data_IF_200997304348
#
_entry.id   IF_200997304348
#
_cell.length_a   1.000
_cell.length_b   1.000
_cell.length_c   1.000
_cell.angle_alpha   90.00
_cell.angle_beta   90.00
_cell.angle_gamma   90.00
#
_symmetry.space_group_name_H-M   'P 1'
#
loop_
_entity.id
_entity.type
_entity.pdbx_description
1 polymer ?
#
# COMPACT_ATOMS: atom_id res chain seq x y z
N UNK A 1 15.44 -35.20 32.13
CA UNK A 1 16.64 -35.68 31.48
C UNK A 1 16.81 -35.50 29.66
N UNK A 2 16.30 -35.86 28.54
CA UNK A 2 16.36 -35.22 27.25
C UNK A 2 15.18 -34.32 27.10
N UNK A 3 14.46 -34.65 27.86
CA UNK A 3 13.05 -34.42 27.07
C UNK A 3 12.24 -32.58 28.38
N UNK A 4 13.60 -32.56 29.07
CA UNK A 4 13.74 -30.99 29.79
C UNK A 4 14.46 -30.23 29.19
N UNK A 5 15.77 -30.62 28.26
CA UNK A 5 16.85 -30.13 27.54
C UNK A 5 16.03 -29.57 26.11
N UNK A 6 15.36 -30.47 25.62
CA UNK A 6 14.36 -29.98 24.10
C UNK A 6 13.88 -29.24 24.51
N UNK A 7 12.57 -29.23 25.43
CA UNK A 7 11.29 -28.29 26.03
C UNK A 7 12.15 -26.90 26.65
N UNK A 8 13.55 -26.88 26.61
CA UNK A 8 14.18 -25.66 27.12
C UNK A 8 14.93 -24.92 26.00
N UNK A 9 15.32 -25.82 25.49
CA UNK A 9 15.69 -25.21 23.50
C UNK A 9 14.37 -24.49 22.64
N UNK A 10 13.65 -25.37 22.70
CA UNK A 10 12.33 -25.20 22.21
C UNK A 10 11.76 -23.55 22.79
N UNK A 11 12.13 -23.53 24.22
CA UNK A 11 11.49 -21.96 24.41
C UNK A 11 12.11 -21.32 24.58
N UNK A 12 13.84 -21.14 24.28
CA UNK A 12 14.46 -20.28 24.05
C UNK A 12 14.92 -19.82 22.41
N UNK A 13 13.74 -20.45 21.87
CA UNK A 13 13.75 -20.04 20.41
C UNK A 13 12.79 -19.66 19.53
N UNK A 14 11.63 -19.63 20.08
CA UNK A 14 10.36 -18.73 19.98
C UNK A 14 10.27 -17.42 19.50
N UNK A 15 10.14 -16.97 18.50
CA UNK A 15 10.17 -15.25 18.55
C UNK A 15 8.60 -15.43 18.94
N UNK A 16 8.69 -13.72 19.01
CA UNK A 16 7.50 -13.01 19.92
C UNK A 16 6.48 -12.88 18.48
N UNK A 17 4.76 -12.75 19.43
CA UNK A 17 4.00 -12.60 18.20
C UNK A 17 4.54 -11.43 18.02
N UNK A 18 4.40 -11.19 16.45
CA UNK A 18 5.06 -10.14 15.72
C UNK A 18 4.46 -9.92 14.16
N UNK A 19 4.18 -8.62 13.45
CA UNK A 19 4.53 -8.98 12.38
C UNK A 19 4.35 -7.07 11.95
N UNK A 20 4.90 -7.51 10.60
CA UNK A 20 5.43 -6.07 9.47
C UNK A 20 4.66 -6.18 8.44
N UNK A 21 4.39 -5.16 8.35
CA UNK A 21 3.74 -4.93 6.64
C UNK A 21 3.86 -3.56 5.71
N UNK A 22 4.14 -3.47 4.83
CA UNK A 22 4.48 -2.65 3.89
C UNK A 22 3.84 -1.21 4.32
N UNK A 23 4.65 0.31 4.10
CA UNK A 23 3.91 1.31 4.79
C UNK A 23 3.03 1.93 3.22
N UNK A 24 4.15 1.51 2.22
CA UNK A 24 3.90 1.81 1.12
C UNK A 24 4.14 1.17 0.04
N UNK A 25 3.48 1.43 -0.88
CA UNK A 25 3.60 -0.12 -2.11
C UNK A 25 3.32 0.34 -3.89
N UNK A 26 4.16 -0.44 -4.50
CA UNK A 26 3.83 0.24 -5.94
C UNK A 26 2.87 -0.45 -6.53
N UNK A 27 2.11 0.08 -7.47
CA UNK A 27 1.14 -0.83 -8.39
C UNK A 27 1.34 -0.66 -9.73
N UNK A 28 0.86 -1.76 -10.56
CA UNK A 28 1.05 -1.38 -12.15
C UNK A 28 0.20 -1.83 -12.73
N UNK A 29 -0.68 -1.19 -13.31
CA UNK A 29 -1.81 -1.43 -14.23
C UNK A 29 -1.08 -2.26 -15.36
N UNK A 30 -1.85 -3.35 -15.75
CA UNK A 30 -1.56 -4.35 -16.46
C UNK A 30 -1.54 -3.44 -18.12
N UNK A 31 -2.68 -2.84 -18.54
CA UNK A 31 -3.24 -2.32 -19.59
C UNK A 31 -2.08 -0.94 -20.21
N UNK A 32 -1.60 -0.19 -19.66
CA UNK A 32 -1.13 0.98 -19.71
C UNK A 32 0.73 0.55 -19.63
N UNK A 33 0.71 -0.71 -18.58
CA UNK A 33 2.04 -0.24 -17.87
C UNK A 33 2.53 0.55 -17.28
N UNK A 34 1.27 1.44 -16.58
CA UNK A 34 1.34 2.88 -15.75
C UNK A 34 2.21 2.58 -14.30
N UNK A 35 3.17 2.85 -13.57
CA UNK A 35 3.24 2.93 -11.99
C UNK A 35 2.58 3.51 -11.11
N UNK A 36 1.93 2.96 -10.18
CA UNK A 36 1.95 3.94 -9.16
C UNK A 36 2.75 4.20 -7.98
N UNK A 37 2.47 4.52 -7.23
CA UNK A 37 3.08 4.23 -5.39
C UNK A 37 1.99 4.90 -4.95
N UNK A 38 1.62 3.44 -4.21
CA UNK A 38 -0.16 3.72 -2.67
C UNK A 38 0.69 4.20 -1.69
N UNK A 39 0.59 5.58 -0.76
CA UNK A 39 0.96 5.36 0.55
C UNK A 39 -0.24 5.98 1.09
N UNK A 40 -0.93 5.11 1.75
CA UNK A 40 -2.45 5.44 2.53
C UNK A 40 -2.40 6.18 3.18
N UNK A 41 -1.34 6.41 4.38
CA UNK A 41 -1.30 7.50 5.05
C UNK A 41 -1.07 9.13 5.07
N UNK A 42 -0.25 9.21 3.36
CA UNK A 42 -0.26 10.06 2.76
C UNK A 42 -1.18 10.61 1.64
N UNK A 43 -2.05 9.10 1.02
CA UNK A 43 -2.70 10.13 0.41
C UNK A 43 -3.85 10.60 0.28
N UNK A 44 -4.04 11.98 -0.79
CA UNK A 44 -5.38 12.91 -0.26
C UNK A 44 -6.34 12.46 -1.00
N UNK A 45 -6.60 11.64 -1.72
CA UNK A 45 -7.75 11.07 -1.97
C UNK A 45 -8.26 10.09 -0.93
N UNK A 46 -7.77 9.58 -0.06
CA UNK A 46 -8.43 8.78 0.89
C UNK A 46 -8.63 9.50 2.19
N UNK A 47 -9.80 9.55 2.76
CA UNK A 47 -10.21 9.87 3.82
C UNK A 47 -9.27 9.40 5.19
N UNK A 48 -9.37 10.72 6.23
CA UNK A 48 -8.74 10.37 6.82
C UNK A 48 -8.40 9.67 7.95
N UNK A 49 -9.34 8.75 8.30
CA UNK A 49 -10.23 7.54 9.03
C UNK A 49 -10.28 6.65 8.80
N UNK A 50 -9.95 6.26 7.15
CA UNK A 50 -9.43 5.10 6.43
C UNK A 50 -7.89 4.60 6.36
N UNK A 51 -7.18 6.01 6.72
CA UNK A 51 -5.82 5.69 6.26
C UNK A 51 -5.32 4.86 6.97
N UNK A 52 -5.37 4.60 8.45
CA UNK A 52 -4.83 3.52 9.05
C UNK A 52 -5.24 1.97 8.81
N UNK A 53 -6.60 2.10 8.63
CA UNK A 53 -7.67 0.47 7.79
C UNK A 53 -6.68 0.22 7.00
N UNK A 54 -6.11 1.31 5.53
CA UNK A 54 -5.74 0.84 4.58
C UNK A 54 -3.97 0.54 4.65
N UNK A 55 -3.41 1.34 5.61
CA UNK A 55 -2.17 1.12 5.98
C UNK A 55 -1.76 -0.36 6.79
N UNK A 56 -2.85 -1.04 7.74
CA UNK A 56 -2.60 -2.22 7.83
C UNK A 56 -3.45 -3.31 7.58
N UNK A 57 -4.28 -2.96 6.61
CA UNK A 57 -5.26 -3.79 6.05
C UNK A 57 -5.41 -4.44 4.66
N UNK A 58 -4.33 -3.60 3.75
CA UNK A 58 -3.87 -4.02 2.56
C UNK A 58 -3.08 -4.90 2.39
N UNK A 59 -3.36 -6.15 2.37
CA UNK A 59 -2.00 -7.35 2.87
C UNK A 59 -1.55 -8.14 2.01
N UNK A 60 -1.10 -7.63 0.83
CA UNK A 60 -0.48 -8.56 0.03
C UNK A 60 1.01 -8.46 0.30
N UNK A 61 1.63 -7.73 1.35
CA UNK A 61 2.69 -8.18 1.83
C UNK A 61 3.12 -7.93 3.12
N UNK A 62 3.34 -9.11 3.61
CA UNK A 62 3.16 -9.17 5.26
C UNK A 62 4.65 -10.28 5.41
N UNK A 63 5.09 -10.06 6.82
CA UNK A 63 5.54 -10.95 7.19
C UNK A 63 5.48 -11.02 8.72
N UNK A 64 4.68 -12.36 9.69
CA UNK A 64 4.28 -12.45 10.82
C UNK A 64 5.43 -13.80 11.05
N UNK A 65 5.31 -13.72 12.75
CA UNK A 65 5.73 -14.83 13.72
C UNK A 65 5.07 -16.70 13.52
N UNK A 66 5.37 -17.24 14.04
CA UNK A 66 4.34 -18.41 13.61
C UNK A 66 3.40 -17.80 15.19
N UNK A 67 4.04 -17.25 16.31
CA UNK A 67 3.47 -16.68 17.61
C UNK A 67 2.42 -15.98 17.38
N UNK A 68 2.82 -15.01 16.18
CA UNK A 68 1.46 -14.23 15.44
C UNK A 68 0.18 -15.09 15.23
N UNK A 69 0.24 -15.32 14.26
CA UNK A 69 -0.60 -16.77 13.38
C UNK A 69 -1.13 -17.31 15.03
N UNK A 70 -0.71 -17.90 15.80
CA UNK A 70 -1.22 -18.82 16.60
C UNK A 70 -2.08 -18.02 18.02
N UNK A 71 -1.90 -16.85 17.83
CA UNK A 71 -2.56 -16.02 18.80
C UNK A 71 -3.81 -15.58 18.49
N UNK A 72 -3.36 -14.83 16.47
CA UNK A 72 -4.54 -14.91 16.35
C UNK A 72 -4.38 -15.10 14.77
N UNK A 73 -5.67 -16.13 14.22
CA UNK A 73 -5.75 -16.63 13.23
C UNK A 73 -6.28 -15.34 12.33
N UNK A 74 -6.44 -15.47 10.63
CA UNK A 74 -6.82 -14.70 9.68
C UNK A 74 -8.12 -14.91 10.26
N UNK A 75 -9.17 -14.28 10.06
CA UNK A 75 -10.84 -14.10 10.20
C UNK A 75 -11.50 -14.94 8.35
N UNK A 76 -11.83 -15.83 8.63
CA UNK A 76 -12.86 -16.91 8.24
C UNK A 76 -13.88 -15.92 7.31
N UNK A 77 -13.77 -14.62 7.06
CA UNK A 77 -14.18 -14.07 6.05
C UNK A 77 -14.20 -12.91 4.98
N UNK A 78 -14.86 -12.81 3.92
CA UNK A 78 -14.98 -12.75 2.63
C UNK A 78 -14.22 -11.23 2.04
N UNK A 79 -13.91 -10.70 3.38
CA UNK A 79 -12.79 -9.09 2.79
C UNK A 79 -12.37 -8.29 4.01
N UNK A 80 -10.98 -8.13 4.26
CA UNK A 80 -10.45 -7.36 5.32
C UNK A 80 -9.73 -8.55 6.50
N UNK A 81 -9.68 -9.64 5.90
CA UNK A 81 -8.91 -10.79 6.66
C UNK A 81 -7.75 -10.31 7.12
N UNK A 82 -7.12 -9.29 6.56
CA UNK A 82 -5.58 -8.72 6.94
C UNK A 82 -5.91 -7.64 7.86
N UNK A 83 -6.55 -6.89 7.66
CA UNK A 83 -6.91 -5.80 8.58
C UNK A 83 -7.78 -6.47 9.76
N UNK A 84 -7.97 -7.41 10.10
CA UNK A 84 -8.70 -8.26 11.45
C UNK A 84 -7.49 -8.50 12.21
N UNK A 85 -6.79 -9.12 10.97
CA UNK A 85 -5.70 -10.20 11.79
C UNK A 85 -4.72 -8.60 12.28
N UNK A 86 -4.12 -7.84 11.82
CA UNK A 86 -3.32 -6.83 12.18
C UNK A 86 -4.03 -5.98 13.16
N UNK A 87 -5.20 -5.60 13.43
CA UNK A 87 -6.10 -4.96 14.80
C UNK A 87 -5.91 -5.76 15.77
N UNK A 88 -6.74 -7.04 15.33
CA UNK A 88 -6.65 -8.19 16.86
C UNK A 88 -4.99 -8.30 17.07
N UNK A 89 -3.73 -8.41 16.78
CA UNK A 89 -2.30 -8.07 16.97
C UNK A 89 -2.41 -7.04 17.97
N UNK A 90 -2.79 -6.10 17.21
CA UNK A 90 -2.74 -4.39 18.34
C UNK A 90 -3.34 -4.08 19.23
N UNK A 91 -4.74 -4.87 18.95
CA UNK A 91 -5.64 -5.24 20.62
C UNK A 91 -4.78 -6.02 21.82
N UNK A 92 -4.32 -6.77 21.00
CA UNK A 92 -3.01 -7.84 21.79
C UNK A 92 -2.11 -7.23 22.20
N UNK A 93 -2.02 -6.03 21.60
CA UNK A 93 -0.69 -5.22 22.40
C UNK A 93 0.49 -6.21 21.75
N UNK A 94 0.59 -6.62 20.84
CA UNK A 94 1.35 -6.79 20.05
C UNK A 94 2.03 -6.03 18.61
N UNK A 95 3.18 -6.53 18.47
CA UNK A 95 4.02 -5.81 17.61
C UNK A 95 3.30 -5.88 16.20
N UNK A 96 2.78 -4.92 15.36
CA UNK A 96 2.67 -4.26 14.05
C UNK A 96 3.81 -3.41 13.63
N UNK A 97 4.32 -3.34 12.82
CA UNK A 97 5.09 -2.71 12.14
C UNK A 97 4.84 -2.08 10.84
N UNK A 98 4.46 -1.09 10.57
CA UNK A 98 4.68 -0.75 8.57
C UNK A 98 6.12 0.30 9.01
N UNK A 99 6.45 -0.89 7.45
CA UNK A 99 8.05 -0.77 7.32
C UNK A 99 8.14 0.64 5.86
N UNK A 100 8.84 1.24 5.90
CA UNK A 100 8.90 2.18 4.30
C UNK A 100 10.40 1.52 4.03
N UNK A 101 9.96 0.83 2.03
CA UNK A 101 11.27 0.80 1.88
C UNK A 101 12.59 1.29 1.79
N UNK A 102 12.71 2.46 1.89
CA UNK A 102 13.38 3.47 2.19
C UNK A 102 14.66 3.02 3.39
N UNK A 103 13.85 2.81 4.53
CA UNK A 103 14.31 2.50 5.91
C UNK A 103 14.65 1.18 5.88
N UNK A 104 14.69 0.42 4.74
CA UNK A 104 15.55 -0.41 4.62
C UNK A 104 17.08 -0.31 4.11
N UNK A 105 18.06 -0.53 5.06
CA UNK A 105 18.96 -0.45 4.53
C UNK A 105 19.75 -1.20 2.76
N UNK A 106 20.24 -0.72 2.00
CA UNK A 106 20.30 -1.67 1.05
C UNK A 106 19.56 -1.95 0.14
N UNK A 107 18.55 -1.18 -0.15
CA UNK A 107 17.03 -1.54 -0.86
C UNK A 107 17.14 -0.59 -1.58
N UNK A 108 17.59 -0.11 -3.06
CA UNK A 108 17.60 1.60 -3.27
C UNK A 108 16.05 1.69 -4.09
N UNK A 109 14.91 0.84 -4.25
CA UNK A 109 13.60 1.31 -4.87
C UNK A 109 12.84 -0.30 -5.07
N UNK A 110 11.61 0.05 -4.25
CA UNK A 110 10.16 -1.08 -4.47
C UNK A 110 10.68 -2.47 -3.92
N UNK A 111 9.95 -2.79 -2.66
CA UNK A 111 9.95 -4.45 -2.24
C UNK A 111 9.11 -5.18 -2.84
N UNK A 112 7.31 -4.83 -3.11
CA UNK A 112 6.31 -4.87 -3.84
C UNK A 112 6.12 -4.31 -5.30
N UNK A 113 5.06 -4.95 -6.32
CA UNK A 113 4.42 -4.35 -6.43
C UNK A 113 3.30 -5.32 -6.78
N UNK A 114 1.99 -4.74 -6.79
CA UNK A 114 0.93 -5.25 -7.00
C UNK A 114 0.18 -5.03 -8.67
N UNK A 115 0.11 -6.08 -9.25
CA UNK A 115 -0.47 -5.62 -10.69
C UNK A 115 -1.68 -5.59 -10.26
N UNK A 116 -2.66 -4.93 -11.39
CA UNK A 116 -3.68 -5.00 -11.61
C UNK A 116 -4.57 -4.86 -12.45
N UNK A 117 -5.80 -5.28 -13.23
CA UNK A 117 -6.81 -4.75 -14.04
C UNK A 117 -7.44 -4.10 -13.35
N UNK A 118 -8.63 -3.24 -13.44
CA UNK A 118 -9.48 -2.31 -12.94
C UNK A 118 -10.75 -3.50 -12.83
N UNK A 119 -10.73 -4.64 -13.31
CA UNK A 119 -11.65 -5.66 -13.27
C UNK A 119 -11.26 -6.51 -12.30
N UNK A 120 -10.21 -6.88 -12.18
CA UNK A 120 -9.90 -8.22 -10.77
C UNK A 120 -9.25 -7.34 -9.66
N UNK A 121 -9.80 -6.31 -9.19
CA UNK A 121 -9.99 -5.79 -7.62
C UNK A 121 -10.89 -5.65 -7.38
N UNK A 122 -10.47 -6.04 -5.28
CA UNK A 122 -11.86 -5.48 -4.54
C UNK A 122 -12.46 -4.23 -4.82
N UNK A 123 -11.80 -3.37 -5.34
CA UNK A 123 -12.74 -1.95 -5.51
C UNK A 123 -12.48 -1.46 -4.97
N UNK A 124 -11.69 -1.31 -3.27
CA UNK A 124 -11.15 -0.62 -2.53
C UNK A 124 -9.98 0.80 -2.81
N UNK A 125 -9.52 -0.35 -4.02
CA UNK A 125 -8.68 0.74 -4.11
C UNK A 125 -8.55 2.34 -5.13
N UNK A 126 -9.95 2.32 -5.75
CA UNK A 126 -10.83 3.47 -5.86
C UNK A 126 -11.49 4.11 -5.15
N UNK A 127 -11.73 5.14 -5.75
CA UNK A 127 -12.52 6.70 -5.20
C UNK A 127 -13.34 6.98 -6.37
N UNK A 128 -14.66 6.78 -6.44
CA UNK A 128 -15.92 7.26 -6.91
C UNK A 128 -16.12 8.32 -7.67
N UNK A 129 -16.50 9.28 -8.12
CA UNK A 129 -17.02 10.92 -8.11
C UNK A 129 -17.64 11.11 -9.24
N UNK A 130 -18.75 11.74 -9.31
CA UNK A 130 -19.66 12.49 -10.40
C UNK A 130 -19.15 13.98 -10.58
N UNK A 131 -19.12 13.68 -12.49
CA UNK A 131 -18.73 14.82 -12.86
C UNK A 131 -19.87 14.68 -14.12
N UNK A 132 -20.05 16.03 -14.31
CA UNK A 132 -21.06 16.69 -15.27
C UNK A 132 -20.54 16.42 -16.98
N UNK A 133 -20.68 16.26 -17.77
CA UNK A 133 -20.60 15.75 -18.97
C UNK A 133 -20.32 17.28 -19.48
N UNK A 134 -19.27 17.95 -19.92
CA UNK A 134 -18.50 18.82 -20.72
C UNK A 134 -19.55 19.18 -22.27
N UNK A 135 -19.90 18.44 -22.22
CA UNK A 135 -21.13 18.97 -23.67
C UNK A 135 -22.84 19.15 -22.96
N UNK A 136 -22.84 19.76 -21.62
CA UNK A 136 -24.20 20.27 -21.31
C UNK A 136 -25.53 19.24 -21.10
N UNK A 137 -25.02 17.90 -21.74
CA UNK A 137 -26.41 17.11 -21.72
C UNK A 137 -26.56 16.36 -20.12
N UNK A 138 -27.23 17.03 -19.25
CA UNK A 138 -26.92 17.09 -18.01
C UNK A 138 -27.02 15.42 -17.10
N UNK A 139 -26.43 14.86 -17.68
CA UNK A 139 -26.43 13.41 -17.26
C UNK A 139 -24.86 13.77 -16.46
N UNK A 140 -24.98 13.37 -14.97
CA UNK A 140 -23.64 12.78 -14.31
C UNK A 140 -23.09 11.81 -14.73
N UNK A 141 -21.76 12.08 -14.84
CA UNK A 141 -21.21 10.54 -14.93
C UNK A 141 -20.24 10.38 -14.05
N UNK A 142 -20.38 9.00 -13.52
CA UNK A 142 -19.73 8.27 -12.33
C UNK A 142 -18.41 7.87 -13.17
N UNK A 143 -17.19 8.55 -12.19
CA UNK A 143 -15.54 8.13 -12.93
C UNK A 143 -14.81 7.87 -11.54
N UNK A 144 -14.09 6.74 -11.66
CA UNK A 144 -13.42 6.61 -10.66
C UNK A 144 -12.09 6.56 -11.24
N UNK A 145 -11.21 6.89 -9.52
CA UNK A 145 -9.91 7.13 -9.88
C UNK A 145 -9.21 6.36 -8.79
N UNK A 146 -8.29 5.81 -9.21
CA UNK A 146 -7.55 4.84 -8.71
C UNK A 146 -6.45 5.46 -7.16
N UNK A 147 -6.37 5.15 -5.96
CA UNK A 147 -5.58 5.35 -4.99
C UNK A 147 -3.77 5.70 -5.79
N UNK A 148 -3.31 6.10 -4.74
CA UNK A 148 -1.47 6.15 -5.23
C UNK A 148 -1.28 7.64 -6.23
N UNK A 149 0.50 7.49 -6.07
CA UNK A 149 0.57 8.90 -7.27
C UNK A 149 1.24 8.09 -8.38
N UNK A 150 1.66 8.66 -9.73
CA UNK A 150 1.83 7.97 -10.92
C UNK A 150 3.37 8.09 -10.64
N UNK A 151 4.54 7.21 -10.66
CA UNK A 151 5.67 7.32 -10.71
C UNK A 151 6.62 6.55 -11.69
N UNK A 152 7.87 6.84 -11.86
CA UNK A 152 8.57 5.89 -13.06
C UNK A 152 8.54 4.34 -12.42
N UNK A 153 8.38 3.47 -13.69
CA UNK A 153 9.24 1.90 -13.33
C UNK A 153 10.49 2.05 -12.12
N UNK A 154 10.36 1.29 -10.84
CA UNK A 154 11.18 1.46 -9.98
C UNK A 154 12.31 0.05 -10.55
N UNK A 155 13.97 0.83 -10.57
CA UNK A 155 14.72 0.03 -11.02
C UNK A 155 14.77 -1.29 -10.97
N UNK A 156 14.58 -2.08 -9.92
CA UNK A 156 13.98 -3.37 -9.28
C UNK A 156 13.27 -4.22 -10.35
N UNK A 157 12.32 -3.55 -11.21
CA UNK A 157 10.84 -3.90 -11.24
C UNK A 157 11.09 -3.99 -12.98
N UNK A 158 12.22 -2.64 -13.62
CA UNK A 158 12.00 -2.36 -14.92
C UNK A 158 12.56 -4.23 -15.53
N UNK A 159 13.00 -5.20 -15.17
CA UNK A 159 13.62 -6.18 -15.71
C UNK A 159 12.36 -7.36 -16.22
N UNK A 160 11.16 -6.99 -15.28
CA UNK A 160 10.00 -7.30 -15.10
C UNK A 160 8.61 -6.75 -16.41
N UNK A 161 8.90 -5.40 -16.82
CA UNK A 161 8.38 -5.03 -17.57
C UNK A 161 8.01 -5.63 -19.41
N UNK A 162 9.12 -6.59 -19.54
CA UNK A 162 8.96 -6.76 -21.01
C UNK A 162 7.78 -8.37 -20.62
N UNK A 163 7.95 -9.19 -19.35
CA UNK A 163 7.20 -10.56 -18.85
C UNK A 163 5.73 -9.68 -18.86
N UNK A 164 5.57 -8.78 -18.32
CA UNK A 164 4.22 -7.90 -17.93
C UNK A 164 3.98 -7.50 -19.13
N UNK A 165 4.40 -7.00 -20.22
CA UNK A 165 3.90 -6.85 -21.49
C UNK A 165 3.41 -8.00 -22.29
N UNK A 166 4.17 -8.88 -22.15
CA UNK A 166 3.62 -11.03 -22.59
C UNK A 166 2.37 -11.13 -21.83
N UNK A 167 2.16 -10.51 -20.29
CA UNK A 167 1.24 -10.98 -19.99
C UNK A 167 -0.09 -10.41 -20.22
N UNK A 168 -0.20 -9.02 -20.31
CA UNK A 168 -0.70 -7.82 -20.75
C UNK A 168 -1.85 -8.57 -22.09
N UNK A 169 -0.44 -9.04 -23.36
CA UNK A 169 -0.96 -9.23 -24.26
C UNK A 169 -1.72 -10.69 -24.70
N UNK A 170 -1.23 -11.51 -23.69
CA UNK A 170 -2.07 -12.90 -23.60
C UNK A 170 -3.46 -12.87 -22.84
N UNK A 171 -3.58 -11.77 -22.00
CA UNK A 171 -4.82 -11.68 -21.66
C UNK A 171 -5.87 -10.59 -22.72
N UNK A 172 -5.25 -10.45 -24.00
CA UNK A 172 -5.91 -9.41 -24.72
C UNK A 172 -6.59 -8.24 -24.23
N UNK A 173 -5.88 -7.44 -22.48
CA UNK A 173 -6.44 -6.33 -22.20
C UNK A 173 -6.33 -5.01 -23.37
N UNK A 174 -7.30 -4.11 -23.23
CA UNK A 174 -7.85 -2.96 -23.92
C UNK A 174 -7.77 -1.90 -23.07
N UNK A 175 -7.59 -0.62 -23.28
CA UNK A 175 -7.91 0.13 -22.78
C UNK A 175 -9.40 0.73 -22.85
N UNK A 176 -10.17 1.10 -21.61
CA UNK A 176 -11.53 1.23 -21.58
C UNK A 176 -12.43 -0.04 -21.59
N UNK A 177 -11.65 -1.41 -21.94
CA UNK A 177 -12.81 -2.73 -21.91
C UNK A 177 -12.94 -3.28 -20.71
N UNK A 178 -14.28 -3.77 -20.80
CA UNK A 178 -14.91 -4.30 -19.46
C UNK A 178 -14.59 -5.58 -19.07
N UNK A 179 -14.31 -6.23 -18.75
CA UNK A 179 -13.92 -7.80 -18.26
C UNK A 179 -15.02 -8.48 -18.68
N UNK A 180 -14.82 -9.42 -19.23
CA UNK A 180 -16.77 -9.93 -19.80
C UNK A 180 -17.60 -10.59 -18.15
N UNK A 181 -16.97 -10.61 -17.56
CA UNK A 181 -17.69 -11.46 -16.37
C UNK A 181 -18.01 -10.48 -15.51
N UNK A 182 -17.53 -8.83 -15.68
CA UNK A 182 -18.22 -8.00 -14.87
C UNK A 182 -19.40 -7.51 -15.52
N UNK A 183 -19.35 -7.26 -16.93
CA UNK A 183 -20.18 -7.14 -18.03
C UNK A 183 -21.93 -7.68 -17.64
N UNK A 184 -21.15 -9.13 -17.02
CA UNK A 184 -22.46 -10.05 -16.72
C UNK A 184 -23.09 -9.57 -15.91
N UNK A 185 -21.89 -8.86 -14.51
CA UNK A 185 -22.18 -8.98 -13.25
C UNK A 185 -22.82 -7.39 -13.27
N UNK A 186 -22.86 -6.84 -13.82
CA UNK A 186 -22.89 -4.89 -13.42
C UNK A 186 -23.96 -4.80 -14.19
N UNK A 187 -25.72 -4.07 -13.76
CA UNK A 187 -26.54 -3.63 -14.39
C UNK A 187 -26.39 -2.50 -14.30
N UNK A 188 -25.10 -1.37 -14.12
CA UNK A 188 -24.98 -0.50 -13.79
C UNK A 188 -24.59 0.10 -14.87
N UNK A 189 -24.25 1.45 -15.10
CA UNK A 189 -23.48 1.87 -16.32
C UNK A 189 -21.82 2.19 -16.28
N UNK A 190 -21.79 1.95 -17.29
CA UNK A 190 -19.70 1.69 -17.22
C UNK A 190 -19.36 2.42 -16.60
N UNK A 191 -18.90 2.64 -15.43
CA UNK A 191 -17.72 4.24 -14.89
C UNK A 191 -16.63 4.04 -15.79
N UNK A 192 -16.28 5.33 -16.43
CA UNK A 192 -14.96 5.42 -16.95
C UNK A 192 -14.07 5.91 -15.80
N UNK A 193 -12.81 5.28 -16.27
CA UNK A 193 -12.02 5.41 -14.86
C UNK A 193 -10.89 7.11 -15.31
N UNK A 194 -10.42 7.25 -14.77
CA UNK A 194 -9.01 7.92 -14.67
C UNK A 194 -7.79 7.54 -14.20
N UNK A 195 -7.56 7.20 -15.86
CA UNK A 195 -5.69 6.48 -15.58
C UNK A 195 -5.00 7.35 -14.64
N UNK A 196 -3.92 7.34 -14.82
CA UNK A 196 -2.78 7.42 -13.29
C UNK A 196 -2.35 8.60 -14.36
N UNK A 197 -2.25 8.72 -15.96
CA UNK A 197 -1.74 9.92 -16.21
C UNK A 197 -2.36 11.34 -16.45
N UNK A 198 -4.12 10.69 -16.56
CA UNK A 198 -5.33 11.98 -16.70
C UNK A 198 -5.32 12.16 -14.71
N UNK A 199 -4.96 11.46 -13.78
CA UNK A 199 -5.29 11.76 -12.14
C UNK A 199 -4.65 12.91 -12.41
N UNK A 200 -3.41 13.79 -12.73
CA UNK A 200 -2.82 14.50 -12.48
C UNK A 200 -3.42 15.71 -13.03
N UNK A 201 -3.86 15.61 -14.22
CA UNK A 201 -5.04 17.20 -14.37
C UNK A 201 -5.92 17.16 -14.06
N UNK A 202 -6.65 16.01 -13.39
CA UNK A 202 -7.78 16.11 -12.98
C UNK A 202 -7.47 16.31 -11.51
N UNK A 203 -6.79 16.05 -10.31
CA UNK A 203 -6.56 17.03 -9.48
C UNK A 203 -5.90 18.27 -9.34
N UNK A 204 -5.55 18.62 -10.36
CA UNK A 204 -6.18 20.57 -10.88
C UNK A 204 -7.41 20.95 -11.30
N UNK A 205 -7.95 20.27 -11.43
CA UNK A 205 -9.29 20.38 -11.62
C UNK A 205 -9.93 20.98 -10.38
N UNK A 206 -11.14 21.36 -10.74
CA UNK A 206 -12.34 21.64 -9.77
C UNK A 206 -12.90 20.58 -9.02
N UNK A 207 -13.25 19.66 -9.66
CA UNK A 207 -13.69 18.32 -9.57
C UNK A 207 -12.70 17.90 -8.37
N UNK A 208 -11.15 17.34 -8.94
CA UNK A 208 -10.36 16.75 -8.18
C UNK A 208 -9.96 17.70 -6.42
N UNK A 209 -9.90 19.22 -6.76
CA UNK A 209 -9.87 19.92 -5.88
C UNK A 209 -10.98 19.83 -4.52
N UNK A 210 -12.32 19.74 -5.67
CA UNK A 210 -13.35 19.61 -4.37
C UNK A 210 -13.27 18.20 -3.78
N UNK A 211 -13.35 16.96 -4.13
CA UNK A 211 -12.39 15.73 -3.54
C UNK A 211 -11.42 15.72 -2.41
N UNK A 212 -10.32 16.11 -2.78
CA UNK A 212 -9.39 16.49 -1.87
C UNK A 212 -9.91 18.05 -0.73
N UNK A 213 -10.97 18.58 -0.87
CA UNK A 213 -11.55 19.45 0.85
C UNK A 213 -12.59 18.61 0.98
N UNK A 214 -12.92 17.81 0.01
CA UNK A 214 -13.74 16.69 1.42
C UNK A 214 -13.42 15.97 2.04
N UNK A 215 -12.45 15.49 1.40
CA UNK A 215 -11.54 14.56 2.26
C UNK A 215 -10.93 14.77 3.35
N UNK A 216 -10.80 16.03 3.45
CA UNK A 216 -10.57 17.17 4.75
C UNK A 216 -11.02 17.30 5.67
N UNK A 217 -12.58 17.39 5.33
CA UNK A 217 -13.67 18.10 5.78
C UNK A 217 -13.96 16.69 6.89
N UNK A 218 -13.48 15.68 7.07
CA UNK A 218 -14.01 14.70 7.81
C UNK A 218 -15.57 14.59 7.61
N UNK A 219 -16.48 12.98 8.19
CA UNK A 219 -17.36 12.68 8.10
C UNK A 219 -18.10 13.45 8.73
N UNK A 220 -19.09 14.16 8.05
CA UNK A 220 -20.19 14.45 8.39
C UNK A 220 -20.74 13.19 8.68
N UNK A 221 -20.69 12.67 9.60
CA UNK A 221 -21.59 11.89 10.57
C UNK A 221 -22.55 10.46 9.38
N UNK A 222 -21.79 9.55 8.77
CA UNK A 222 -22.65 8.61 8.44
C UNK A 222 -22.28 7.67 9.64
N UNK A 223 -23.30 7.22 10.14
CA UNK A 223 -23.47 6.49 11.85
C UNK A 223 -23.27 4.84 11.46
N UNK A 224 -21.77 4.47 11.04
CA UNK A 224 -21.06 3.41 11.52
C UNK A 224 -20.71 3.29 13.00
N UNK A 225 -21.15 1.94 13.95
CA UNK A 225 -20.87 2.19 15.10
C UNK A 225 -19.76 2.68 15.79
N UNK A 226 -19.97 3.90 16.66
CA UNK A 226 -19.07 4.00 17.95
C UNK A 226 -19.42 3.04 19.18
N UNK A 227 -18.11 2.14 19.25
CA UNK A 227 -17.69 1.66 20.87
C UNK A 227 -15.98 1.76 21.05
N UNK A 228 -15.32 2.70 20.69
CA UNK A 228 -15.28 3.76 21.60
C UNK A 228 -13.80 3.52 22.80
N UNK A 229 -12.94 4.14 22.68
CA UNK A 229 -12.13 4.59 23.80
C UNK A 229 -11.09 5.30 23.28
N UNK A 230 -11.22 6.81 24.02
CA UNK A 230 -9.83 7.69 23.94
C UNK A 230 -8.67 7.36 24.43
N UNK A 231 -7.44 7.68 23.77
CA UNK A 231 -6.29 7.46 24.23
C UNK A 231 -5.61 8.88 25.24
N UNK A 232 -5.98 8.40 26.55
CA UNK A 232 -4.91 9.84 27.09
C UNK A 232 -3.68 9.24 28.34
N UNK A 233 -2.57 9.53 28.00
CA UNK A 233 -1.80 9.21 28.81
C UNK A 233 -1.17 8.05 29.61
N UNK A 234 0.14 7.54 28.61
CA UNK A 234 1.13 6.95 29.60
C UNK A 234 2.21 7.34 28.69
N UNK A 235 3.09 8.39 29.31
CA UNK A 235 4.19 8.83 29.32
C UNK A 235 4.82 9.24 30.76
N UNK A 236 5.43 8.05 31.26
CA UNK A 236 5.73 7.95 32.40
C UNK A 236 6.40 6.22 32.78
N UNK A 237 7.46 5.43 32.03
CA UNK A 237 8.06 5.10 32.78
C UNK A 237 9.61 4.66 31.85
N UNK A 238 10.55 5.66 32.88
CA UNK A 238 12.41 5.93 31.79
C UNK A 238 12.75 4.50 32.02
N UNK A 239 13.15 3.91 30.75
CA UNK A 239 13.80 3.25 30.28
C UNK A 239 15.04 3.47 29.81
N UNK A 240 16.02 3.45 30.73
CA UNK A 240 17.18 4.24 30.23
C UNK A 240 17.95 3.31 29.12
N UNK A 241 18.32 3.68 28.09
CA UNK A 241 18.80 3.00 26.96
C UNK A 241 20.43 3.20 26.88
N UNK A 242 20.98 1.91 26.57
CA UNK A 242 22.43 1.69 26.51
C UNK A 242 23.12 2.92 25.87
N UNK A 243 23.90 3.84 26.36
CA UNK A 243 24.95 4.48 25.50
C UNK A 243 24.97 3.97 24.00
N UNK A 244 24.57 4.54 22.94
CA UNK A 244 25.24 4.64 21.37
C UNK A 244 26.28 4.48 21.50
N UNK A 245 27.33 3.74 21.62
CA UNK A 245 28.72 3.53 20.66
C UNK A 245 29.18 4.54 19.51
N UNK A 246 29.87 5.49 19.13
CA UNK A 246 30.24 6.33 18.32
C UNK A 246 30.90 5.21 17.17
N UNK A 247 30.48 5.29 15.85
CA UNK A 247 31.34 4.20 15.05
C UNK A 247 33.38 4.85 14.87
N UNK A 248 33.41 4.24 14.45
CA UNK A 248 35.08 3.95 14.29
C UNK A 248 35.33 4.83 12.94
N UNK A 249 35.81 5.75 12.68
CA UNK A 249 36.48 6.42 11.60
C UNK A 249 37.41 4.84 10.69
N UNK A 250 36.36 4.58 9.51
CA UNK A 250 37.06 3.54 7.99
C UNK A 250 38.16 4.08 7.96
N UNK A 251 39.32 3.29 6.94
CA UNK A 251 40.19 3.32 6.24
C UNK A 251 40.39 4.04 5.28
N UNK A 252 41.29 5.58 5.07
CA UNK A 252 40.48 6.34 3.59
C UNK A 252 41.40 5.71 2.08
N UNK A 253 40.76 5.98 1.63
CA UNK A 253 40.53 4.78 0.10
C UNK A 253 41.32 5.74 -0.34
N UNK A 254 42.42 5.90 -1.06
CA UNK A 254 43.53 6.59 -2.04
C UNK A 254 42.88 7.13 -3.15
N UNK A 255 42.77 8.38 -3.63
CA UNK A 255 41.92 8.86 -5.30
C UNK A 255 42.66 8.48 -6.24
N UNK A 256 42.19 7.46 -7.39
CA UNK A 256 42.64 7.57 -8.42
C UNK A 256 43.01 9.56 -9.24
N UNK A 257 43.34 9.84 -9.87
CA UNK A 257 43.38 10.52 -10.96
C UNK A 257 42.59 10.35 -12.01
N UNK A 258 42.38 11.43 -12.82
CA UNK A 258 42.15 11.42 -14.10
C UNK A 258 42.47 10.76 -15.54
N UNK A 259 41.93 9.61 -16.10
CA UNK A 259 42.46 9.14 -16.99
C UNK A 259 42.33 10.43 -18.55
N UNK A 260 43.26 10.94 -19.05
CA UNK A 260 43.47 11.32 -20.77
C UNK A 260 42.54 10.82 -21.59
N UNK A 261 41.68 11.46 -22.43
CA UNK A 261 41.02 11.19 -23.35
C UNK A 261 41.37 11.42 -24.50
N UNK A 262 42.53 10.83 -25.09
CA UNK A 262 42.78 11.52 -26.94
C UNK A 262 42.30 11.15 -27.31
N UNK A 263 41.77 11.82 -28.97
CA UNK A 263 41.17 12.04 -30.14
C UNK A 263 40.70 10.67 -30.51
N UNK A 264 39.58 10.29 -31.15
CA UNK A 264 39.29 10.38 -31.91
C UNK A 264 37.89 10.42 -32.93
#
# INVERSE_FOLDING_TARGET
GEEESEEMLRSATELPAAAVTLQDWHVVDLVDLTFGLVAPRNDALLPAELRESFAYGFGFSYVYTRAAWQLVSFADVEWSEDGHFTDELLHAGKIVKLVHSRDLAGLDDALAAHSHHRETTSGGEFVDYLCSDSRGRGAAMCKSIRLGSKVAPPPALKALIPLLQQAACSLQLRPGEVHPVRKQLSDRPLHQEVNLEEKKVFLQSWAGRSIMQASRLGPMASSWNRSGLAWRNLAGTGVKLPGRTQPRPGPRIPSVGPAVRTAL
#
